data_IF_384585996134
#
_entry.id   IF_384585996134
#
_cell.length_a   1.000
_cell.length_b   1.000
_cell.length_c   1.000
_cell.angle_alpha   90.00
_cell.angle_beta   90.00
_cell.angle_gamma   90.00
#
_symmetry.space_group_name_H-M   'P 1'
#
loop_
_entity.id
_entity.type
_entity.pdbx_description
1 polymer ?
#
# COMPACT_ATOMS: atom_id res chain seq x y z
N UNK A 1 9.22 2.46 -16.30
CA UNK A 1 7.56 2.66 -16.06
C UNK A 1 6.94 3.42 -15.13
N UNK A 2 7.58 3.01 -13.45
CA UNK A 2 7.00 2.97 -12.15
C UNK A 2 6.95 4.88 -11.49
N UNK A 3 8.44 4.98 -12.47
CA UNK A 3 8.37 6.79 -12.12
C UNK A 3 7.73 8.01 -12.65
N UNK A 4 6.28 6.99 -13.32
CA UNK A 4 5.40 7.69 -14.58
C UNK A 4 4.13 7.62 -13.99
N UNK A 5 3.98 6.82 -12.91
CA UNK A 5 2.91 6.17 -11.63
C UNK A 5 2.34 7.35 -11.24
N UNK A 6 1.78 8.26 -11.41
CA UNK A 6 1.44 9.23 -9.97
C UNK A 6 -0.18 9.18 -9.62
N UNK A 7 -0.70 8.13 -9.85
CA UNK A 7 -2.09 7.73 -9.33
C UNK A 7 -1.81 6.55 -9.73
N UNK A 8 -3.11 5.39 -8.80
CA UNK A 8 -3.42 4.18 -8.92
C UNK A 8 -3.96 4.32 -10.47
N UNK A 9 -4.93 5.47 -11.11
CA UNK A 9 -5.46 5.08 -12.42
C UNK A 9 -4.75 5.22 -13.29
N UNK A 10 -3.21 5.27 -13.65
CA UNK A 10 -1.91 4.97 -14.16
C UNK A 10 -1.81 3.62 -14.41
N UNK A 11 -2.34 2.35 -13.86
CA UNK A 11 -1.53 1.34 -13.61
C UNK A 11 -3.65 0.15 -14.12
N UNK A 12 -4.44 1.02 -14.26
CA UNK A 12 -5.96 0.47 -14.64
C UNK A 12 -6.11 -0.44 -16.26
N UNK A 13 -4.86 0.30 -16.40
CA UNK A 13 -5.47 -0.23 -18.22
C UNK A 13 -4.15 -0.60 -18.93
N UNK A 14 -3.14 -1.01 -17.87
CA UNK A 14 -1.59 -2.06 -18.46
C UNK A 14 -2.18 -3.24 -18.78
N UNK A 15 -0.94 -3.61 -19.03
CA UNK A 15 -1.29 -5.04 -20.10
C UNK A 15 -0.55 -6.00 -18.89
N UNK A 16 -0.38 -7.45 -19.25
CA UNK A 16 -0.21 -8.62 -18.09
C UNK A 16 1.31 -8.32 -18.29
N UNK A 17 1.94 -7.68 -19.36
CA UNK A 17 3.60 -7.80 -19.56
C UNK A 17 4.14 -6.26 -19.14
N UNK A 18 3.04 -5.36 -19.10
CA UNK A 18 3.44 -4.50 -18.36
C UNK A 18 3.49 -4.01 -17.08
N UNK A 19 2.44 -5.26 -16.17
CA UNK A 19 2.32 -5.52 -15.19
C UNK A 19 3.56 -6.09 -14.28
N UNK A 20 3.95 -7.22 -15.41
CA UNK A 20 5.37 -7.84 -14.85
C UNK A 20 6.56 -7.35 -14.67
N UNK A 21 6.54 -6.02 -15.99
CA UNK A 21 7.60 -4.88 -15.97
C UNK A 21 7.74 -4.38 -14.60
N UNK A 22 6.25 -3.67 -14.22
CA UNK A 22 5.96 -2.98 -13.06
C UNK A 22 6.44 -3.41 -11.93
N UNK A 23 5.87 -4.70 -11.96
CA UNK A 23 6.33 -5.62 -10.30
C UNK A 23 7.50 -5.55 -10.12
N UNK A 24 8.66 -5.66 -10.84
CA UNK A 24 9.68 -6.32 -11.40
C UNK A 24 10.40 -4.86 -10.39
N UNK A 25 9.64 -3.57 -11.11
CA UNK A 25 10.42 -1.88 -10.99
C UNK A 25 9.90 -1.25 -9.49
N UNK A 26 8.85 -1.81 -9.02
CA UNK A 26 8.30 -1.78 -7.50
C UNK A 26 9.30 -2.76 -7.15
N UNK A 27 9.74 -4.01 -7.17
CA UNK A 27 10.13 -4.67 -6.42
C UNK A 27 12.01 -4.31 -6.11
N UNK A 28 12.41 -3.60 -7.57
CA UNK A 28 14.12 -3.40 -7.57
C UNK A 28 14.28 -2.09 -6.44
N UNK A 29 13.45 -1.18 -6.58
CA UNK A 29 13.19 0.36 -5.62
C UNK A 29 12.45 -0.13 -4.20
N UNK A 30 12.07 -1.05 -3.88
CA UNK A 30 11.56 -1.30 -2.82
C UNK A 30 13.55 -1.74 -1.80
N UNK A 31 13.67 -3.30 -2.59
CA UNK A 31 15.19 -3.07 -2.38
C UNK A 31 16.15 -2.69 -1.99
N UNK A 32 16.24 -1.65 -3.43
CA UNK A 32 17.20 -0.59 -3.31
C UNK A 32 16.78 0.66 -1.68
N UNK A 33 15.69 0.82 -1.67
CA UNK A 33 15.39 1.51 -0.87
C UNK A 33 15.75 1.47 0.51
N UNK A 34 15.00 0.33 1.08
CA UNK A 34 15.45 -0.72 1.96
C UNK A 34 16.75 -1.28 2.96
N UNK A 35 17.32 -1.34 1.47
CA UNK A 35 18.70 -1.92 1.80
C UNK A 35 19.77 -0.44 2.19
N UNK A 36 19.65 0.31 2.16
CA UNK A 36 19.48 1.62 2.30
C UNK A 36 19.17 2.50 3.39
N UNK A 37 18.26 2.50 3.85
CA UNK A 37 17.67 3.13 5.06
C UNK A 37 16.92 2.00 6.13
N UNK A 38 17.05 0.81 5.89
CA UNK A 38 16.11 -0.08 6.48
C UNK A 38 14.95 -0.19 6.57
N UNK A 39 14.18 -1.07 6.97
CA UNK A 39 12.60 -1.74 7.26
C UNK A 39 12.16 -2.70 6.64
N UNK A 40 10.91 -3.23 6.66
CA UNK A 40 10.33 -4.35 6.06
C UNK A 40 11.02 -4.79 5.33
N UNK A 41 11.75 -5.55 4.67
CA UNK A 41 11.78 -6.33 3.08
C UNK A 41 10.60 -7.21 2.84
N UNK A 42 11.04 -8.37 3.57
CA UNK A 42 10.12 -9.57 2.86
C UNK A 42 8.74 -9.39 2.80
N UNK A 43 8.35 -8.60 4.41
CA UNK A 43 6.54 -8.09 4.08
C UNK A 43 6.33 -7.22 2.75
N UNK A 44 7.07 -6.44 2.49
CA UNK A 44 6.47 -5.51 1.31
C UNK A 44 6.50 -6.42 -0.18
N UNK A 45 8.31 -7.52 -0.55
CA UNK A 45 8.09 -8.03 -1.23
C UNK A 45 6.50 -9.02 -1.62
N UNK A 46 6.85 -9.77 -0.57
CA UNK A 46 5.44 -10.55 -0.31
C UNK A 46 4.35 -9.98 -0.94
N UNK A 47 4.26 -8.58 -0.94
CA UNK A 47 2.40 -8.04 -1.65
C UNK A 47 2.35 -7.24 -2.66
N UNK A 48 3.69 -7.46 -3.61
CA UNK A 48 3.74 -6.33 -4.94
C UNK A 48 2.46 -6.66 -5.76
N UNK A 49 1.86 -8.03 -5.95
CA UNK A 49 1.35 -8.35 -6.88
C UNK A 49 -0.20 -8.17 -6.04
N UNK A 50 -0.33 -8.57 -5.22
CA UNK A 50 -1.82 -7.84 -4.42
C UNK A 50 -1.69 -6.27 -4.64
N UNK A 51 -0.84 -5.69 -3.78
CA UNK A 51 -0.89 -4.20 -4.37
C UNK A 51 -1.36 -3.73 -5.71
N UNK A 52 -1.06 -4.15 -6.42
CA UNK A 52 -0.94 -3.70 -7.90
C UNK A 52 -2.64 -4.27 -8.15
N UNK A 53 -2.81 -5.76 -7.70
CA UNK A 53 -4.58 -5.92 -8.37
C UNK A 53 -5.53 -5.16 -7.21
N UNK A 54 -5.12 -5.07 -5.98
CA UNK A 54 -5.79 -4.00 -5.46
C UNK A 54 -5.97 -2.57 -5.87
N UNK A 55 -5.03 -1.82 -6.69
CA UNK A 55 -5.54 -0.76 -7.19
C UNK A 55 -5.40 -1.07 -8.35
N UNK A 56 -5.59 -1.89 -8.95
CA UNK A 56 -6.61 -2.14 -10.40
C UNK A 56 -8.22 -2.49 -10.36
N UNK A 57 -8.65 -3.09 -9.17
CA UNK A 57 -9.72 -3.40 -8.81
C UNK A 57 -10.38 -1.89 -8.40
N UNK A 58 -9.89 -1.51 -7.44
CA UNK A 58 -10.57 -0.47 -6.64
C UNK A 58 -9.94 1.12 -7.10
N UNK A 59 -10.79 1.75 -6.87
CA UNK A 59 -10.48 3.30 -6.94
C UNK A 59 -10.68 3.76 -5.45
N UNK A 60 -8.76 3.78 -5.25
CA UNK A 60 -8.35 4.65 -4.16
C UNK A 60 -8.09 5.98 -5.23
N UNK A 61 -8.37 6.91 -3.96
CA UNK A 61 -8.89 6.86 -2.52
C UNK A 61 -10.52 6.87 -2.55
N UNK A 62 -11.06 6.63 -3.02
CA UNK A 62 -12.79 6.40 -2.92
C UNK A 62 -13.00 5.75 -2.32
N UNK A 63 -11.88 3.83 -2.96
CA UNK A 63 -12.64 2.84 -2.52
C UNK A 63 -11.23 2.95 -0.62
N UNK A 64 -11.31 2.60 0.05
CA UNK A 64 -10.33 2.47 1.15
C UNK A 64 -9.34 1.24 1.47
N UNK A 65 -8.24 1.28 1.22
CA UNK A 65 -7.44 0.10 1.43
C UNK A 65 -6.75 0.22 2.89
N UNK A 66 -7.52 -0.57 3.75
CA UNK A 66 -6.90 -0.37 4.97
C UNK A 66 -5.64 -1.49 5.31
N UNK A 67 -4.78 -0.92 5.76
CA UNK A 67 -3.35 -2.25 5.32
C UNK A 67 -3.04 -2.52 7.32
N UNK A 68 -3.50 -3.76 7.53
CA UNK A 68 -3.34 -3.91 8.81
C UNK A 68 -1.53 -4.22 9.36
N UNK A 69 -1.26 -3.75 10.79
CA UNK A 69 -0.23 -3.14 10.76
C UNK A 69 0.66 -1.76 10.01
N UNK A 70 0.14 -1.93 8.52
CA UNK A 70 0.82 -0.92 7.30
C UNK A 70 2.49 -0.92 7.45
N UNK A 71 3.07 -2.03 8.14
CA UNK A 71 4.20 -1.91 7.49
C UNK A 71 4.62 -2.80 6.13
N UNK A 72 3.71 -3.16 5.33
CA UNK A 72 3.76 -3.43 4.27
C UNK A 72 3.81 -2.81 2.81
N UNK A 73 3.14 -1.86 3.17
CA UNK A 73 2.41 -0.74 2.32
C UNK A 73 3.87 -0.07 1.14
N UNK A 74 4.62 -0.60 1.26
CA UNK A 74 5.27 -0.09 0.21
C UNK A 74 5.23 0.06 -1.19
N UNK A 75 4.62 -0.68 -1.87
CA UNK A 75 3.82 -0.56 -3.07
C UNK A 75 2.92 0.08 -3.13
N UNK A 76 1.91 0.01 -2.42
CA UNK A 76 0.88 0.92 -1.84
C UNK A 76 1.48 2.63 -2.15
N UNK A 77 2.24 3.02 -1.12
CA UNK A 77 3.01 4.39 -1.47
C UNK A 77 3.53 5.24 -2.76
N UNK A 78 3.84 3.82 -3.65
CA UNK A 78 4.92 3.78 -4.75
C UNK A 78 3.93 4.15 -5.92
N UNK A 79 2.72 3.56 -5.64
CA UNK A 79 1.55 3.39 -6.84
C UNK A 79 0.21 4.74 -6.28
N UNK A 80 0.78 5.48 -5.18
CA UNK A 80 -0.31 6.46 -5.05
C UNK A 80 0.84 7.66 -5.31
N UNK A 81 1.95 7.61 -6.00
CA UNK A 81 2.53 9.07 -6.62
C UNK A 81 3.44 9.61 -5.87
N UNK A 82 3.74 8.72 -4.41
CA UNK A 82 4.99 9.09 -3.47
C UNK A 82 6.29 8.06 -4.38
N UNK A 83 6.63 7.81 -5.71
CA UNK A 83 7.68 7.33 -6.37
C UNK A 83 9.08 8.69 -5.71
N UNK A 84 8.69 9.97 -6.34
CA UNK A 84 9.99 10.92 -6.45
C UNK A 84 10.58 11.06 -5.04
N UNK A 85 9.68 10.60 -3.81
CA UNK A 85 10.24 10.98 -2.63
C UNK A 85 10.67 9.69 -1.78
N UNK A 86 10.34 8.68 -2.52
CA UNK A 86 10.47 7.20 -1.60
C UNK A 86 11.88 6.97 -1.70
N UNK A 87 12.78 7.48 -1.59
CA UNK A 87 14.22 7.47 -1.25
C UNK A 87 14.37 8.00 0.11
N UNK A 88 13.73 8.95 0.38
CA UNK A 88 13.16 8.51 1.93
C UNK A 88 12.52 8.25 2.83
N UNK A 89 12.12 7.46 2.31
CA UNK A 89 11.21 6.26 3.35
C UNK A 89 12.08 6.07 4.78
N UNK A 90 11.52 6.57 5.74
CA UNK A 90 12.12 6.16 7.10
C UNK A 90 12.77 7.13 7.90
N UNK A 91 13.12 7.83 6.97
CA UNK A 91 14.15 9.24 7.01
C UNK A 91 13.59 10.51 7.91
N UNK A 92 14.25 11.09 8.51
CA UNK A 92 13.92 12.05 9.56
C UNK A 92 13.17 13.01 8.10
N UNK A 93 12.09 13.48 8.92
CA UNK A 93 11.46 14.35 7.53
C UNK A 93 10.91 14.06 6.49
N UNK A 94 11.17 12.84 6.10
CA UNK A 94 11.25 11.75 5.48
C UNK A 94 9.70 11.01 4.86
N UNK A 95 9.29 10.33 4.23
CA UNK A 95 7.84 9.15 4.16
C UNK A 95 7.93 8.40 5.42
N UNK A 96 7.36 8.16 6.05
CA UNK A 96 6.71 6.90 7.05
C UNK A 96 6.71 5.47 6.48
N UNK A 97 7.66 4.70 7.08
CA UNK A 97 7.53 3.37 7.06
C UNK A 97 5.98 2.77 7.15
N UNK A 98 4.78 3.17 7.35
CA UNK A 98 3.78 2.99 7.68
C UNK A 98 2.57 3.92 6.78
N UNK A 99 1.51 3.76 6.74
CA UNK A 99 0.36 4.25 6.06
C UNK A 99 -0.18 5.64 6.72
N UNK A 100 0.58 7.09 6.41
CA UNK A 100 -0.03 8.14 7.43
C UNK A 100 -0.87 9.16 6.08
N UNK A 101 -1.73 9.88 6.95
CA UNK A 101 -3.00 10.11 5.95
C UNK A 101 -2.64 12.06 6.09
N UNK A 102 -1.16 12.43 6.69
CA UNK A 102 -0.72 13.25 6.14
C UNK A 102 0.11 13.77 5.48
N UNK A 103 0.32 12.50 4.64
CA UNK A 103 1.27 11.96 3.38
C UNK A 103 0.35 11.95 2.36
N UNK A 104 -0.41 11.42 2.61
CA UNK A 104 -1.54 11.23 1.36
C UNK A 104 -2.71 10.79 1.62
N UNK A 105 -3.99 10.96 0.71
CA UNK A 105 -5.16 10.81 1.04
C UNK A 105 -5.49 9.57 0.84
N UNK A 106 -4.70 9.03 0.13
CA UNK A 106 -5.21 7.30 0.14
C UNK A 106 -4.62 6.37 1.33
N UNK A 107 -4.42 7.00 1.86
CA UNK A 107 -3.49 6.33 3.72
C UNK A 107 -4.49 6.85 4.62
N UNK A 108 -5.47 6.22 4.85
CA UNK A 108 -6.83 6.49 5.80
C UNK A 108 -6.41 6.33 7.31
N UNK A 109 -5.21 6.03 7.74
CA UNK A 109 -5.33 5.35 9.51
C UNK A 109 -3.86 5.10 9.25
N UNK A 110 -3.32 6.05 10.53
CA UNK A 110 -1.57 5.99 11.02
C UNK A 110 -1.78 4.79 11.94
N UNK A 111 -1.43 3.33 11.14
CA UNK A 111 -1.47 1.81 12.04
C UNK A 111 0.26 1.92 12.41
N UNK A 112 0.49 0.53 13.19
CA UNK A 112 1.55 0.05 13.75
C UNK A 112 1.34 -1.17 14.83
N UNK A 113 -0.29 -1.33 14.86
CA UNK A 113 -0.38 -2.52 15.59
C UNK A 113 -1.48 -3.71 14.73
N UNK A 114 -0.96 -4.49 15.24
CA UNK A 114 -1.56 -5.94 13.87
C UNK A 114 -3.34 -5.77 14.82
N UNK A 115 -3.84 -6.44 13.82
CA UNK A 115 -5.46 -6.88 14.46
C UNK A 115 -6.04 -5.70 14.62
N UNK A 116 -5.80 -4.45 14.08
CA UNK A 116 -6.63 -3.06 14.40
C UNK A 116 -7.71 -2.70 12.80
N UNK A 117 -7.27 -3.32 12.07
CA UNK A 117 -7.82 -3.15 10.78
C UNK A 117 -9.20 -3.61 10.59
N UNK A 118 -9.84 -4.73 11.00
CA UNK A 118 -11.21 -5.08 10.96
C UNK A 118 -11.52 -4.22 12.02
N UNK A 119 -11.51 -3.46 13.07
CA UNK A 119 -12.49 -2.63 13.50
C UNK A 119 -12.23 -1.14 13.12
N UNK A 120 -10.70 -0.99 12.16
CA UNK A 120 -11.01 0.66 12.01
C UNK A 120 -11.87 0.37 10.22
N UNK A 121 -11.36 -0.71 9.62
CA UNK A 121 -12.62 -0.78 8.63
C UNK A 121 -14.18 -0.87 9.33
N UNK A 122 -14.63 -1.69 9.79
CA UNK A 122 -15.93 -1.58 10.34
C UNK A 122 -16.15 0.18 10.65
N UNK A 123 -15.65 0.64 11.20
CA UNK A 123 -15.78 2.02 11.95
C UNK A 123 -15.94 2.93 10.34
N UNK A 124 -14.70 2.99 9.34
CA UNK A 124 -15.17 3.61 8.39
C UNK A 124 -16.43 3.21 7.71
N UNK A 125 -16.45 1.63 7.29
CA UNK A 125 -18.09 1.16 6.90
C UNK A 125 -19.33 2.01 7.46
N UNK A 126 -19.40 1.97 8.91
CA UNK A 126 -20.33 2.22 9.60
C UNK A 126 -20.49 4.30 8.81
N UNK A 127 -19.10 4.87 9.53
CA UNK A 127 -19.12 6.36 9.03
C UNK A 127 -19.93 6.35 7.23
N UNK A 128 -19.11 5.66 6.39
CA UNK A 128 -19.31 5.97 4.78
C UNK A 128 -21.30 5.79 4.90
N UNK A 129 -21.93 4.54 5.40
CA UNK A 129 -22.85 4.35 5.70
C UNK A 129 -23.59 5.72 5.79
N UNK A 130 -23.71 6.21 7.00
CA UNK A 130 -24.24 7.80 7.56
C UNK A 130 -24.09 8.55 6.84
N UNK A 131 -23.44 8.44 5.82
CA UNK A 131 -22.89 9.46 4.77
C UNK A 131 -23.71 9.26 3.60
N UNK A 132 -24.01 8.25 3.53
CA UNK A 132 -24.48 7.76 2.21
C UNK A 132 -23.55 7.62 0.86
N UNK A 133 -22.20 7.45 1.64
CA UNK A 133 -21.06 7.78 0.60
C UNK A 133 -20.85 5.93 0.29
N UNK A 134 -20.68 5.62 -1.05
CA UNK A 134 -20.94 4.35 -1.57
C UNK A 134 -19.28 3.64 -1.31
N UNK A 135 -18.49 4.31 -1.71
CA UNK A 135 -16.80 4.12 -1.12
C UNK A 135 -16.83 2.83 -0.23
N UNK A 136 -16.53 1.74 -1.11
CA UNK A 136 -15.53 0.43 -0.76
C UNK A 136 -14.06 0.14 0.55
N UNK A 137 -14.47 -0.75 1.64
CA UNK A 137 -13.50 -0.44 2.31
C UNK A 137 -13.06 -1.58 2.34
N UNK A 138 -11.71 -2.09 2.25
CA UNK A 138 -10.77 -3.18 2.51
C UNK A 138 -10.29 -3.16 3.16
N UNK A 139 -9.78 -4.65 4.20
CA UNK A 139 -9.12 -4.64 5.31
C UNK A 139 -8.13 -5.71 4.47
N UNK A 140 -6.94 -5.22 4.86
CA UNK A 140 -5.06 -6.48 3.97
C UNK A 140 -5.13 -6.91 5.04
N UNK A 141 -5.23 -7.92 5.57
CA UNK A 141 -4.67 -8.62 6.75
C UNK A 141 -3.66 -9.68 6.49
N UNK A 142 -2.82 -9.90 6.83
CA UNK A 142 -1.14 -10.68 7.36
C UNK A 142 -1.54 -12.19 8.10
N UNK A 143 -2.41 -13.14 7.20
CA UNK A 143 -2.29 -14.06 8.94
C UNK A 143 -0.75 -14.89 8.50
N UNK A 144 -0.29 -14.88 9.42
CA UNK A 144 1.14 -16.05 9.90
C UNK A 144 0.04 -17.29 10.46
N UNK A 145 0.38 -18.16 9.59
CA UNK A 145 0.07 -19.67 9.43
C UNK A 145 0.97 -20.63 10.34
N UNK A 146 2.19 -20.08 10.60
CA UNK A 146 2.48 -21.27 11.88
C UNK A 146 3.66 -21.59 10.97
N UNK A 147 3.51 -22.17 9.72
CA UNK A 147 4.50 -23.01 9.03
C UNK A 147 5.57 -22.34 8.71
N UNK A 148 6.61 -23.02 8.93
CA UNK A 148 8.12 -22.71 8.11
C UNK A 148 7.98 -23.17 6.84
N UNK A 149 8.87 -22.41 6.09
CA UNK A 149 8.85 -22.43 4.85
C UNK A 149 9.33 -23.85 4.60
N UNK A 150 9.30 -24.66 4.17
CA UNK A 150 9.83 -26.18 3.78
C UNK A 150 11.34 -26.07 3.26
#
# INVERSE_FOLDING_TARGET
MLARIDSPEDIKNLSQKQIDELSQEIRKTIIDVVGKNGGHLASNLGVVELTIALHRVFNSPQDAIIWDVSHQCYAHKLLTGRYKNFSSLRQKDGISGFTNPNEDSADYFISGHASTSISSALGLLVARKLQNDEGKVIAVLKFFDGRKPA
#
